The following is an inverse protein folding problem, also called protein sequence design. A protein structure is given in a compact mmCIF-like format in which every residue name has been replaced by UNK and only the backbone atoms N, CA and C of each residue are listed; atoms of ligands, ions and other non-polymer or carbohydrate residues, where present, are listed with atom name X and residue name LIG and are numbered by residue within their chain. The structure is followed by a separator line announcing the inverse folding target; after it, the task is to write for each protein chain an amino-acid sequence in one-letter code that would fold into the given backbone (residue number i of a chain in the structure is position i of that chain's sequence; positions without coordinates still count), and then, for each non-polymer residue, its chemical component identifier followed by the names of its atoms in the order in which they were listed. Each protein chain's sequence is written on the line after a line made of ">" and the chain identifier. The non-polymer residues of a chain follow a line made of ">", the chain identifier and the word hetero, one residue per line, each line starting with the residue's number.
data_IF_072616557034
#
_entry.id   IF_072616557034
#
_cell.length_a   1.000
_cell.length_b   1.000
_cell.length_c   1.000
_cell.angle_alpha   90.00
_cell.angle_beta   90.00
_cell.angle_gamma   90.00
#
_symmetry.space_group_name_H-M   'P 1'
#
loop_
_entity.id
_entity.type
_entity.pdbx_description
1 polymer ?
#
# COMPACT_ATOMS: atom_id res chain seq x y z
N UNK A 1 -11.38 11.66 2.68
CA UNK A 1 -12.12 11.89 1.64
C UNK A 1 -12.04 9.93 0.59
N UNK A 2 -12.90 9.40 1.00
CA UNK A 2 -13.19 7.86 0.64
C UNK A 2 -13.49 7.90 -0.93
N UNK A 3 -12.36 6.66 -1.12
CA UNK A 3 -12.24 6.25 -2.82
C UNK A 3 -13.66 6.25 -3.60
N UNK A 4 -14.41 5.61 -2.83
CA UNK A 4 -15.56 5.03 -2.71
C UNK A 4 -17.39 6.14 -3.35
N UNK A 5 -16.78 7.23 -3.53
CA UNK A 5 -17.88 8.18 -3.60
C UNK A 5 -17.17 9.47 -5.04
N UNK A 6 -16.32 9.03 -5.89
CA UNK A 6 -15.68 9.57 -6.76
C UNK A 6 -16.37 8.50 -8.30
N UNK A 7 -17.45 9.29 -8.81
CA UNK A 7 -17.81 8.80 -10.32
C UNK A 7 -16.90 8.87 -11.42
N UNK A 8 -16.88 8.31 -12.18
CA UNK A 8 -16.04 8.97 -13.75
C UNK A 8 -16.84 9.37 -14.86
N UNK A 9 -16.34 10.48 -15.37
CA UNK A 9 -17.48 11.23 -16.30
C UNK A 9 -17.47 10.52 -17.46
N UNK A 10 -16.60 9.07 -18.28
CA UNK A 10 -16.68 8.71 -19.26
C UNK A 10 -17.51 7.42 -19.12
N UNK A 11 -17.40 6.93 -18.05
CA UNK A 11 -18.58 5.48 -18.18
C UNK A 11 -19.51 5.72 -16.75
N UNK A 12 -19.58 6.67 -15.72
CA UNK A 12 -20.69 6.75 -15.32
C UNK A 12 -20.32 6.11 -14.19
N UNK A 13 -19.54 5.36 -13.67
CA UNK A 13 -19.55 4.41 -12.43
C UNK A 13 -18.61 4.86 -11.62
N UNK A 14 -18.41 3.71 -10.44
CA UNK A 14 -16.88 4.35 -9.35
C UNK A 14 -16.01 4.09 -10.13
N UNK A 15 -15.10 5.19 -9.50
CA UNK A 15 -13.37 4.76 -9.97
C UNK A 15 -12.87 3.66 -9.56
N UNK A 16 -13.13 3.59 -8.26
CA UNK A 16 -12.85 2.05 -7.56
C UNK A 16 -12.41 0.74 -8.00
N UNK A 17 -13.98 1.23 -8.78
CA UNK A 17 -13.82 -0.73 -9.66
C UNK A 17 -12.79 -0.59 -11.11
N UNK A 18 -12.39 0.30 -11.94
CA UNK A 18 -11.03 0.13 -12.91
C UNK A 18 -11.76 0.07 -13.60
N UNK A 19 -13.68 0.06 -13.70
CA UNK A 19 -13.82 -0.92 -15.59
C UNK A 19 -13.66 -0.17 -16.78
N UNK A 20 -12.81 1.16 -16.78
CA UNK A 20 -12.50 2.12 -18.31
C UNK A 20 -10.82 2.62 -17.88
N UNK A 21 -10.62 2.96 -19.13
CA UNK A 21 -9.05 3.42 -18.99
C UNK A 21 -8.83 4.25 -18.26
N UNK A 22 -9.65 5.67 -18.32
CA UNK A 22 -9.47 6.72 -17.57
C UNK A 22 -10.04 6.59 -15.70
N UNK A 23 -11.01 5.20 -15.71
CA UNK A 23 -10.98 5.08 -14.01
C UNK A 23 -10.09 4.05 -13.69
N UNK A 24 -8.58 3.62 -14.38
CA UNK A 24 -7.68 2.97 -13.55
C UNK A 24 -6.87 3.79 -13.89
N UNK A 25 -6.02 5.11 -14.58
CA UNK A 25 -5.29 6.23 -14.34
C UNK A 25 -6.01 6.90 -13.33
N UNK A 26 -7.49 7.56 -12.94
CA UNK A 26 -7.60 7.90 -11.56
C UNK A 26 -7.68 6.65 -10.28
N UNK A 27 -7.47 5.89 -10.53
CA UNK A 27 -7.34 4.76 -9.03
C UNK A 27 -6.18 4.78 -8.88
N UNK A 28 -4.85 4.46 -10.33
CA UNK A 28 -3.84 4.49 -9.55
C UNK A 28 -2.94 5.93 -9.39
N UNK A 29 -3.82 6.95 -9.65
CA UNK A 29 -3.23 8.51 -9.04
C UNK A 29 -3.70 8.15 -7.40
N UNK A 30 -5.36 7.54 -7.09
CA UNK A 30 -5.58 7.75 -5.93
C UNK A 30 -4.56 6.76 -4.76
N UNK A 31 -4.69 5.51 -5.40
CA UNK A 31 -4.09 4.34 -4.98
C UNK A 31 -2.46 4.49 -4.75
N UNK A 32 -1.73 5.33 -5.48
CA UNK A 32 -0.53 6.38 -4.99
C UNK A 32 0.07 6.28 -3.93
N UNK A 33 -0.62 6.92 -2.52
CA UNK A 33 -1.16 7.36 -1.75
C UNK A 33 -0.99 6.15 -0.39
N UNK A 34 -1.34 4.79 -1.04
CA UNK A 34 -1.45 3.43 -0.64
C UNK A 34 -0.51 2.57 -0.18
N UNK A 35 0.44 3.10 0.55
CA UNK A 35 1.64 2.46 0.53
C UNK A 35 2.59 1.68 -0.57
N UNK A 36 2.37 2.02 -1.79
CA UNK A 36 2.97 1.68 -2.29
C UNK A 36 4.82 1.33 -2.10
N UNK A 37 5.54 2.22 -1.36
CA UNK A 37 6.62 2.37 -1.01
C UNK A 37 6.76 1.29 -0.36
N UNK A 38 5.91 0.74 0.80
CA UNK A 38 6.32 -0.32 1.75
C UNK A 38 5.98 -1.77 0.58
N UNK A 39 7.11 -2.06 0.04
CA UNK A 39 7.18 -3.62 -0.61
C UNK A 39 6.94 -4.38 0.56
N UNK A 40 6.04 -5.74 0.29
CA UNK A 40 6.07 -6.72 1.27
C UNK A 40 8.01 -7.28 1.35
N UNK A 41 8.42 -7.24 0.79
CA UNK A 41 10.17 -6.87 0.74
C UNK A 41 10.86 -6.03 1.88
N UNK A 42 10.71 -4.94 1.75
CA UNK A 42 10.61 -3.85 3.24
C UNK A 42 10.44 -4.30 4.73
N UNK A 43 9.17 -4.81 4.61
CA UNK A 43 8.55 -5.42 5.68
C UNK A 43 9.04 -6.72 5.93
N UNK A 44 9.31 -7.71 5.17
CA UNK A 44 10.27 -8.59 5.77
C UNK A 44 11.81 -8.02 6.45
N UNK A 45 12.21 -7.61 5.68
CA UNK A 45 13.68 -7.15 6.06
C UNK A 45 13.74 -6.02 7.54
N UNK A 46 12.60 -5.39 7.79
CA UNK A 46 12.15 -4.67 9.36
C UNK A 46 12.07 -5.98 9.97
N UNK A 47 11.12 -7.00 9.82
CA UNK A 47 10.59 -7.99 10.93
C UNK A 47 12.07 -8.88 11.05
N UNK A 48 12.66 -9.05 9.87
CA UNK A 48 13.83 -9.65 10.25
C UNK A 48 15.24 -9.00 10.94
N UNK A 49 15.37 -7.34 10.92
CA UNK A 49 16.21 -6.49 11.41
C UNK A 49 15.13 -6.70 12.78
N UNK A 50 14.09 -6.59 13.40
CA UNK A 50 14.07 -7.03 14.54
C UNK A 50 14.35 -8.21 15.62
N UNK A 51 13.72 -8.93 14.86
CA UNK A 51 14.48 -10.37 14.92
C UNK A 51 15.59 -10.69 15.81
N UNK A 52 16.82 -10.00 14.65
CA UNK A 52 18.28 -9.95 14.93
C UNK A 52 18.82 -8.91 16.07
N UNK A 53 17.78 -8.29 16.38
CA UNK A 53 18.15 -7.09 17.17
C UNK A 53 17.67 -7.56 18.75
N UNK A 54 16.63 -8.48 18.53
CA UNK A 54 15.85 -9.02 20.10
C UNK A 54 17.06 -10.44 20.08
N UNK A 55 17.50 -11.03 19.13
CA UNK A 55 18.01 -12.56 19.55
C UNK A 55 19.77 -11.90 19.70
N UNK A 56 20.11 -10.44 19.58
CA UNK A 56 21.17 -9.82 19.79
C UNK A 56 21.20 -9.68 21.28
N UNK A 57 19.94 -8.62 21.47
CA UNK A 57 19.97 -8.80 23.53
C UNK A 57 19.43 -9.71 24.47
N UNK A 58 18.90 -11.08 23.69
CA UNK A 58 18.56 -12.14 24.38
C UNK A 58 20.35 -13.01 24.54
N UNK A 59 21.04 -12.62 23.56
CA UNK A 59 22.15 -13.01 23.31
C UNK A 59 23.28 -12.63 24.69
N UNK A 60 22.72 -11.60 25.04
CA UNK A 60 24.02 -10.15 25.54
C UNK A 60 23.54 -10.28 26.91
N UNK A 61 22.19 -10.32 27.26
CA UNK A 61 21.90 -11.29 28.64
C UNK A 61 22.11 -9.85 29.46
N UNK A 62 21.67 -8.84 29.58
CA UNK A 62 20.93 -8.00 30.87
C UNK A 62 19.37 -8.65 30.95
#
# INVERSE_FOLDING_TARGET
>A
MSCEHLICAACAGPVVEGRCPVCREGRAKLHHHGFQGLSPLLLALIVVLLLVVVAIKQATGY
#
